data_IF_187280911223
#
_entry.id   IF_187280911223
#
_cell.length_a   1.000
_cell.length_b   1.000
_cell.length_c   1.000
_cell.angle_alpha   90.00
_cell.angle_beta   90.00
_cell.angle_gamma   90.00
#
_symmetry.space_group_name_H-M   'P 1'
#
loop_
_entity.id
_entity.type
_entity.pdbx_description
1 polymer ?
#
# COMPACT_ATOMS: atom_id res chain seq x y z
N UNK A 1 -31.81 27.14 49.81
CA UNK A 1 -30.49 26.30 49.36
C UNK A 1 -31.27 24.70 48.47
N UNK A 2 -32.00 24.03 48.79
CA UNK A 2 -32.92 22.85 48.26
C UNK A 2 -32.88 23.24 46.64
N UNK A 3 -33.58 24.41 46.39
CA UNK A 3 -33.55 24.81 44.83
C UNK A 3 -32.28 24.93 44.12
N UNK A 4 -31.44 25.39 44.52
CA UNK A 4 -30.06 25.82 43.52
C UNK A 4 -29.56 24.49 43.97
N UNK A 5 -29.19 23.32 44.44
CA UNK A 5 -28.59 22.01 44.62
C UNK A 5 -29.12 21.92 43.22
N UNK A 6 -30.71 21.75 42.91
CA UNK A 6 -31.40 20.84 41.94
C UNK A 6 -30.82 21.44 40.53
N UNK A 7 -30.38 23.04 40.54
CA UNK A 7 -30.56 23.66 39.57
C UNK A 7 -28.56 23.02 39.03
N UNK A 8 -27.95 22.88 39.78
CA UNK A 8 -26.84 22.87 40.01
C UNK A 8 -26.22 21.00 39.25
N UNK A 9 -27.46 20.28 40.37
CA UNK A 9 -27.11 18.76 39.67
C UNK A 9 -27.84 18.90 38.34
N UNK A 10 -28.98 19.39 37.09
CA UNK A 10 -29.54 19.61 36.28
C UNK A 10 -28.37 20.15 35.21
N UNK A 11 -27.30 21.43 35.86
CA UNK A 11 -26.36 21.79 34.48
C UNK A 11 -25.27 20.58 34.80
N UNK A 12 -25.08 20.60 36.01
CA UNK A 12 -24.11 18.93 35.25
C UNK A 12 -24.31 17.81 34.58
N UNK A 13 -25.93 17.63 34.77
CA UNK A 13 -26.39 16.13 33.69
C UNK A 13 -26.26 17.10 32.19
N UNK A 14 -26.06 17.95 32.15
CA UNK A 14 -26.21 18.45 30.82
C UNK A 14 -24.74 18.80 30.34
N UNK A 15 -23.90 18.69 30.92
CA UNK A 15 -22.88 19.13 30.80
C UNK A 15 -22.24 17.51 30.12
N UNK A 16 -22.50 16.82 31.39
CA UNK A 16 -21.91 15.24 30.68
C UNK A 16 -22.54 14.77 29.61
N UNK A 17 -23.86 15.32 29.07
CA UNK A 17 -24.70 14.57 27.60
C UNK A 17 -24.22 14.95 26.76
N UNK A 18 -23.14 16.86 26.71
CA UNK A 18 -22.46 17.01 25.59
C UNK A 18 -21.17 16.67 25.60
N UNK A 19 -20.83 15.93 26.37
CA UNK A 19 -19.51 15.26 26.42
C UNK A 19 -19.37 14.11 25.95
N UNK A 20 -20.25 13.05 26.24
CA UNK A 20 -20.45 11.83 25.66
C UNK A 20 -20.87 12.08 23.97
N UNK A 21 -21.66 13.22 23.69
CA UNK A 21 -21.88 13.10 21.89
C UNK A 21 -20.79 13.48 21.25
N UNK A 22 -19.68 14.38 21.74
CA UNK A 22 -18.72 15.16 21.20
C UNK A 22 -17.55 13.91 20.86
N UNK A 23 -17.26 12.98 21.18
CA UNK A 23 -16.63 11.60 20.87
C UNK A 23 -17.01 10.88 20.24
N UNK A 24 -17.95 11.20 19.08
CA UNK A 24 -18.18 10.82 17.83
C UNK A 24 -17.46 11.46 16.57
N UNK A 25 -16.39 11.07 16.58
CA UNK A 25 -15.46 11.12 15.56
C UNK A 25 -16.57 11.00 14.10
N UNK A 26 -17.35 11.95 13.57
CA UNK A 26 -17.94 11.20 12.52
C UNK A 26 -16.54 11.15 11.65
N UNK A 27 -16.22 9.59 11.51
CA UNK A 27 -15.33 9.37 10.63
C UNK A 27 -16.15 10.24 8.51
N UNK A 28 -15.19 11.34 8.48
CA UNK A 28 -15.80 11.73 7.17
C UNK A 28 -15.10 10.58 6.96
N UNK A 29 -15.79 9.46 6.06
CA UNK A 29 -15.61 8.35 4.94
C UNK A 29 -15.61 9.08 3.52
N UNK A 30 -14.52 9.59 3.46
CA UNK A 30 -13.90 10.24 2.57
C UNK A 30 -14.15 8.92 1.21
N UNK A 31 -15.36 9.05 0.41
CA UNK A 31 -15.18 8.24 -0.39
C UNK A 31 -14.24 9.64 -1.65
N UNK A 32 -12.73 8.35 -0.98
CA UNK A 32 -12.11 8.77 -1.79
C UNK A 32 -12.15 7.98 -3.34
N UNK A 33 -12.69 8.43 -4.28
CA UNK A 33 -12.85 7.96 -5.61
C UNK A 33 -11.36 7.93 -5.85
N UNK A 34 -10.72 6.64 -5.57
CA UNK A 34 -9.76 6.65 -6.76
C UNK A 34 -9.62 7.28 -8.27
N UNK A 35 -9.01 8.13 -8.57
CA UNK A 35 -8.79 8.56 -9.76
C UNK A 35 -8.40 7.24 -10.85
N UNK A 36 -9.03 7.67 -11.94
CA UNK A 36 -8.18 6.51 -12.83
C UNK A 36 -7.04 6.70 -13.34
N UNK A 37 -6.39 7.48 -12.80
CA UNK A 37 -4.60 7.66 -13.03
C UNK A 37 -4.31 6.67 -12.09
N UNK A 38 -4.68 7.14 -10.66
CA UNK A 38 -4.32 6.36 -9.31
C UNK A 38 -4.09 4.46 -9.20
N UNK A 39 -5.90 4.22 -10.13
CA UNK A 39 -6.32 2.72 -10.48
C UNK A 39 -5.30 2.07 -11.87
N UNK A 40 -4.63 3.07 -12.54
CA UNK A 40 -3.32 2.65 -13.41
C UNK A 40 -2.19 2.56 -12.83
N UNK A 41 -1.48 3.52 -11.83
CA UNK A 41 -0.96 3.06 -10.79
C UNK A 41 -0.73 2.40 -10.00
N UNK A 42 -1.72 1.43 -8.89
CA UNK A 42 -1.94 0.62 -8.49
C UNK A 42 -1.74 -0.71 -9.21
N UNK A 43 -2.91 -0.68 -10.66
CA UNK A 43 -2.00 -1.62 -11.30
C UNK A 43 -0.67 -2.03 -12.18
N UNK A 44 -0.27 -1.01 -12.06
CA UNK A 44 1.34 -1.12 -12.18
C UNK A 44 2.11 -1.59 -11.14
N UNK A 45 1.85 -1.01 -9.79
CA UNK A 45 2.57 -1.56 -8.30
C UNK A 45 2.16 -2.73 -8.31
N UNK A 46 0.79 -3.67 -8.40
CA UNK A 46 0.43 -5.04 -8.30
C UNK A 46 1.40 -6.06 -9.69
N UNK A 47 1.67 -5.38 -10.83
CA UNK A 47 2.01 -5.68 -11.95
C UNK A 47 3.47 -6.31 -11.28
N UNK A 48 4.30 -5.25 -10.96
CA UNK A 48 5.31 -5.38 -10.76
C UNK A 48 6.11 -6.15 -9.55
N UNK A 49 4.79 -6.28 -8.60
CA UNK A 49 5.14 -7.31 -7.50
C UNK A 49 4.62 -8.70 -7.63
N UNK A 50 3.98 -9.01 -8.53
CA UNK A 50 3.71 -9.99 -9.57
C UNK A 50 4.99 -10.93 -10.04
N UNK A 51 5.75 -9.61 -11.06
CA UNK A 51 6.86 -10.38 -11.82
C UNK A 51 8.08 -10.20 -10.44
N UNK A 52 8.06 -9.71 -9.58
CA UNK A 52 8.94 -9.97 -8.82
C UNK A 52 9.00 -11.25 -7.76
N UNK A 53 7.90 -11.67 -7.37
CA UNK A 53 7.74 -12.83 -6.87
C UNK A 53 7.86 -14.02 -7.94
N UNK A 54 7.41 -14.15 -9.22
CA UNK A 54 7.39 -14.70 -10.46
C UNK A 54 8.91 -15.47 -10.57
N UNK A 55 10.05 -14.30 -10.37
CA UNK A 55 11.50 -14.39 -10.78
C UNK A 55 11.88 -14.68 -9.88
N UNK A 56 11.56 -14.46 -8.26
CA UNK A 56 12.21 -15.27 -7.14
C UNK A 56 11.12 -16.04 -6.65
N UNK A 57 10.87 -17.65 -6.53
CA UNK A 57 9.90 -18.72 -6.72
C UNK A 57 10.49 -19.05 -5.15
N UNK A 58 11.70 -18.81 -5.09
CA UNK A 58 12.36 -18.92 -3.17
C UNK A 58 11.72 -17.80 -2.50
N UNK A 59 11.68 -16.49 -2.52
CA UNK A 59 11.14 -15.42 -1.94
C UNK A 59 9.21 -15.72 -2.12
N UNK A 60 9.01 -16.07 -3.04
CA UNK A 60 7.15 -16.47 -3.04
C UNK A 60 6.96 -17.17 -1.69
N UNK A 61 7.83 -18.41 -0.98
CA UNK A 61 7.60 -19.23 -0.55
C UNK A 61 7.66 -18.69 1.20
N UNK A 62 8.48 -17.52 1.00
CA UNK A 62 8.52 -17.26 2.42
C UNK A 62 7.37 -15.57 2.38
N UNK A 63 6.96 -14.85 1.35
CA UNK A 63 6.60 -13.71 1.44
C UNK A 63 5.04 -14.18 1.18
N UNK A 64 4.50 -14.94 0.79
CA UNK A 64 2.53 -14.76 0.13
C UNK A 64 2.76 -16.10 1.48
N UNK A 65 1.92 -16.83 1.93
CA UNK A 65 0.97 -17.78 2.27
C UNK A 65 0.24 -18.78 1.13
N UNK A 66 -0.34 -17.90 0.65
CA UNK A 66 -1.53 -18.78 -0.73
C UNK A 66 -1.34 -17.35 -1.89
N UNK A 67 -0.25 -18.19 -2.58
CA UNK A 67 0.08 -17.15 -3.84
C UNK A 67 -0.88 -17.26 -4.83
N UNK A 68 -1.89 -18.52 -4.89
CA UNK A 68 -2.57 -19.08 -5.82
C UNK A 68 -3.99 -17.45 -6.42
N UNK A 69 -4.17 -17.42 -4.93
CA UNK A 69 -5.14 -16.28 -5.13
C UNK A 69 -4.89 -15.08 -5.38
N UNK A 70 -3.55 -14.63 -5.61
CA UNK A 70 -2.65 -13.48 -6.53
C UNK A 70 -2.77 -13.94 -7.87
N UNK A 71 -2.71 -15.41 -8.80
CA UNK A 71 -3.03 -15.65 -9.88
C UNK A 71 -1.49 -15.71 -10.13
N UNK A 72 -0.25 -16.53 -9.45
CA UNK A 72 0.65 -16.37 -9.40
C UNK A 72 0.74 -18.08 -9.90
N UNK A 73 1.14 -18.39 -10.32
CA UNK A 73 1.81 -20.10 -10.56
C UNK A 73 2.97 -20.20 -10.74
N UNK A 74 3.42 -21.23 -9.94
CA UNK A 74 4.74 -21.44 -9.68
C UNK A 74 4.95 -23.35 -10.27
N UNK A 75 5.57 -23.50 -10.99
CA UNK A 75 5.60 -25.26 -10.98
C UNK A 75 6.70 -25.75 -10.56
N UNK A 76 6.55 -26.88 -10.20
CA UNK A 76 8.23 -27.55 -9.16
C UNK A 76 9.00 -27.25 -9.99
N UNK A 77 8.89 -27.35 -11.08
CA UNK A 77 10.76 -27.30 -12.06
C UNK A 77 11.10 -25.71 -11.70
N UNK A 78 10.18 -24.95 -11.04
CA UNK A 78 10.80 -23.46 -11.02
C UNK A 78 11.44 -23.26 -9.63
N UNK A 79 10.77 -24.16 -8.74
CA UNK A 79 11.10 -24.19 -7.30
C UNK A 79 12.59 -24.26 -6.88
N UNK A 80 13.67 -23.36 -7.95
CA UNK A 80 15.05 -23.30 -7.41
C UNK A 80 15.60 -22.85 -6.90
N UNK A 81 17.00 -22.44 -6.37
CA UNK A 81 17.70 -21.52 -5.88
C UNK A 81 18.13 -20.42 -6.91
N UNK A 82 17.53 -20.42 -8.21
CA UNK A 82 18.03 -20.00 -9.25
C UNK A 82 19.42 -20.03 -9.11
N UNK A 83 20.06 -19.08 -10.70
CA UNK A 83 21.31 -19.70 -11.28
C UNK A 83 22.03 -17.72 -10.39
N UNK A 84 22.93 -18.11 -9.99
CA UNK A 84 23.55 -16.76 -9.95
C UNK A 84 24.62 -16.63 -10.40
N UNK A 85 24.64 -16.56 -12.09
CA UNK A 85 25.83 -16.09 -13.06
C UNK A 85 25.76 -14.39 -12.98
N UNK A 86 26.92 -14.10 -14.10
CA UNK A 86 26.97 -13.08 -14.43
C UNK A 86 26.12 -12.37 -15.39
N UNK A 87 25.53 -13.75 -16.43
CA UNK A 87 24.11 -13.12 -16.76
C UNK A 87 23.04 -13.30 -16.29
N UNK A 88 22.53 -13.77 -15.65
CA UNK A 88 21.26 -13.35 -14.48
C UNK A 88 21.45 -12.06 -14.12
N UNK A 89 22.41 -11.86 -13.42
CA UNK A 89 22.55 -10.13 -13.17
C UNK A 89 22.51 -9.73 -14.05
N UNK A 90 22.85 -9.17 -15.58
CA UNK A 90 22.61 -8.36 -16.28
C UNK A 90 21.21 -8.80 -16.85
N UNK A 91 20.65 -9.53 -16.48
CA UNK A 91 19.48 -9.64 -17.20
C UNK A 91 18.29 -8.65 -15.57
N UNK A 92 18.72 -8.93 -14.86
CA UNK A 92 18.07 -8.59 -13.40
C UNK A 92 18.34 -6.84 -13.76
N UNK A 93 19.27 -6.62 -14.08
CA UNK A 93 19.37 -4.65 -13.75
C UNK A 93 18.94 -4.23 -15.13
N UNK A 94 19.03 -5.25 -16.64
CA UNK A 94 18.13 -4.74 -17.86
C UNK A 94 16.39 -4.65 -17.08
N UNK A 95 16.48 -5.78 -16.35
CA UNK A 95 15.17 -5.67 -15.70
C UNK A 95 14.62 -4.47 -15.15
N UNK A 96 15.41 -4.20 -14.50
CA UNK A 96 15.04 -2.87 -12.93
C UNK A 96 15.50 -1.98 -13.68
N UNK A 97 16.12 -1.41 -15.06
CA UNK A 97 15.93 -0.48 -15.58
C UNK A 97 14.88 0.20 -16.66
N UNK A 98 14.04 -1.05 -17.09
CA UNK A 98 12.58 -1.35 -17.74
C UNK A 98 11.61 -0.95 -16.45
N UNK A 99 11.38 -1.08 -15.55
CA UNK A 99 10.71 -0.76 -15.02
C UNK A 99 10.66 0.15 -14.23
N UNK A 100 11.58 1.01 -14.19
CA UNK A 100 12.18 2.09 -13.73
C UNK A 100 11.73 3.08 -14.90
N UNK A 101 11.52 2.99 -15.85
CA UNK A 101 11.35 3.83 -17.21
C UNK A 101 10.05 3.57 -17.34
N UNK A 102 9.42 2.36 -16.88
CA UNK A 102 7.47 2.73 -17.00
C UNK A 102 7.33 3.11 -15.56
N UNK A 103 8.26 3.25 -14.53
CA UNK A 103 7.61 3.82 -13.28
C UNK A 103 7.59 5.33 -13.77
N UNK A 104 8.80 5.89 -14.40
CA UNK A 104 8.67 7.54 -15.02
C UNK A 104 7.76 8.34 -15.80
N UNK A 105 7.03 7.21 -16.47
CA UNK A 105 5.43 7.65 -17.04
C UNK A 105 4.72 8.31 -16.41
N UNK A 106 4.65 7.62 -14.68
CA UNK A 106 3.74 8.18 -13.48
C UNK A 106 4.17 9.75 -13.25
N UNK A 107 3.70 10.70 -13.44
CA UNK A 107 3.94 11.97 -12.74
C UNK A 107 3.34 11.97 -11.14
N UNK A 108 4.44 11.83 -10.40
CA UNK A 108 4.08 11.56 -8.78
C UNK A 108 3.60 12.98 -8.42
N UNK A 109 3.23 13.86 -8.95
CA UNK A 109 2.29 15.26 -8.29
C UNK A 109 0.97 14.85 -8.03
N UNK A 110 0.41 13.76 -9.51
CA UNK A 110 -0.98 13.49 -9.42
C UNK A 110 -1.67 12.29 -8.69
N UNK A 111 -0.51 11.86 -7.86
CA UNK A 111 -0.85 10.54 -6.91
C UNK A 111 -0.63 11.21 -5.32
N UNK A 112 -1.89 10.57 -4.53
CA UNK A 112 -2.00 10.75 -3.16
C UNK A 112 -1.02 10.41 -2.34
N UNK A 113 -0.78 11.17 -1.43
CA UNK A 113 0.21 10.84 -0.29
C UNK A 113 1.12 9.89 -0.09
N UNK A 114 0.09 8.44 0.07
CA UNK A 114 0.02 7.21 0.10
C UNK A 114 0.64 6.44 -0.52
N UNK A 115 0.33 6.79 -2.19
CA UNK A 115 0.88 6.97 -3.64
C UNK A 115 2.26 7.13 -3.97
N UNK A 116 2.27 8.53 -3.68
CA UNK A 116 3.67 9.41 -3.68
C UNK A 116 5.17 8.32 -2.49
N UNK A 117 4.62 7.66 -1.63
CA UNK A 117 5.48 7.17 -0.75
C UNK A 117 5.70 6.09 -1.82
N UNK A 118 5.03 5.18 -1.57
CA UNK A 118 5.28 3.66 -2.86
C UNK A 118 5.83 4.09 -4.31
N UNK A 119 5.90 5.42 -4.71
CA UNK A 119 6.23 5.97 -5.74
C UNK A 119 8.09 6.14 -5.21
N UNK A 120 8.30 6.80 -4.69
CA UNK A 120 9.54 7.26 -4.15
C UNK A 120 10.03 5.92 -3.75
N UNK A 121 9.68 5.10 -2.85
CA UNK A 121 10.27 3.89 -2.32
C UNK A 121 10.26 3.31 -3.47
N UNK A 122 9.68 2.86 -4.94
CA UNK A 122 10.08 2.25 -6.05
C UNK A 122 10.87 2.95 -6.70
N UNK A 123 11.66 3.73 -6.84
CA UNK A 123 12.46 4.59 -7.66
C UNK A 123 13.68 4.88 -6.72
N UNK A 124 13.72 4.77 -5.63
CA UNK A 124 15.04 4.29 -5.08
C UNK A 124 15.69 3.08 -5.24
N UNK A 125 14.80 1.95 -4.98
CA UNK A 125 15.00 0.87 -5.24
C UNK A 125 15.52 0.15 -6.49
N UNK A 126 14.90 0.63 -7.67
CA UNK A 126 15.49 0.64 -8.90
C UNK A 126 17.13 1.54 -9.51
N UNK A 127 17.17 2.41 -8.54
CA UNK A 127 18.15 3.26 -8.96
C UNK A 127 19.38 2.56 -7.52
N UNK A 128 19.28 2.21 -6.61
CA UNK A 128 20.18 1.19 -5.90
C UNK A 128 20.39 -0.13 -6.32
N UNK A 129 19.39 -0.95 -6.78
CA UNK A 129 19.46 -2.33 -7.31
C UNK A 129 20.19 -2.70 -8.61
#
# INVERSE_FOLDING_TARGET
>A
MKKIKRLLAALLCVITVVCATGCGGRAIKRRNTVSDYEKQFDEYCDKVFKSSLEQEPFSLVYTLYDYEQYGIEVSDDDKTLGVMDYDSYVESYEHSEQELEELNNFDRNRLSTERQHTYDTLVWLYDTG
#
